data_IF_764073007329
#
_entry.id   IF_764073007329
#
_cell.length_a   1.000
_cell.length_b   1.000
_cell.length_c   1.000
_cell.angle_alpha   90.00
_cell.angle_beta   90.00
_cell.angle_gamma   90.00
#
_symmetry.space_group_name_H-M   'P 1'
#
loop_
_entity.id
_entity.type
_entity.pdbx_description
1 polymer ?
#
# COMPACT_ATOMS: atom_id res chain seq x y z
N UNK A 1 -2.18 -0.95 23.03
CA UNK A 1 -1.59 0.51 22.83
C UNK A 1 -2.68 1.25 21.99
N UNK A 2 -3.14 0.83 21.35
CA UNK A 2 -4.57 1.50 20.34
C UNK A 2 -4.33 1.94 19.61
N UNK A 3 -2.86 2.29 19.52
CA UNK A 3 -2.22 2.90 18.12
C UNK A 3 -2.90 2.16 16.54
N UNK A 4 -3.90 2.69 16.09
CA UNK A 4 -3.58 1.63 14.71
C UNK A 4 -2.32 2.00 14.02
N UNK A 5 -1.36 0.62 13.30
CA UNK A 5 -0.32 0.54 12.93
C UNK A 5 -0.52 0.73 11.18
N UNK A 6 0.18 1.64 11.18
CA UNK A 6 0.08 1.83 9.21
C UNK A 6 -0.54 0.99 8.06
N UNK A 7 -0.45 -0.51 9.02
CA UNK A 7 -1.03 -1.40 7.88
C UNK A 7 -2.71 -1.76 7.97
N UNK A 8 -2.96 -1.22 9.39
CA UNK A 8 -4.57 -0.87 9.57
C UNK A 8 -5.16 -0.06 8.43
N UNK A 9 -4.45 1.19 8.92
CA UNK A 9 -4.99 2.36 7.88
C UNK A 9 -4.65 2.43 6.41
N UNK A 10 -4.25 1.29 5.80
CA UNK A 10 -3.88 1.31 4.35
C UNK A 10 -4.88 0.03 4.07
N UNK A 11 -5.77 -0.61 4.84
CA UNK A 11 -6.69 -1.99 4.48
C UNK A 11 -7.74 -0.93 4.33
N UNK A 12 -8.34 -0.10 5.43
CA UNK A 12 -9.24 0.28 5.67
C UNK A 12 -9.54 1.03 4.24
N UNK A 13 -8.28 1.88 4.07
CA UNK A 13 -8.34 2.78 3.09
C UNK A 13 -8.68 2.46 1.13
N UNK A 14 -7.68 1.03 1.35
CA UNK A 14 -8.06 0.19 -0.05
C UNK A 14 -9.70 -0.25 -0.27
N UNK A 15 -10.34 -0.72 1.21
CA UNK A 15 -11.30 -1.04 1.05
C UNK A 15 -12.50 0.11 0.53
N UNK A 16 -12.19 1.29 1.26
CA UNK A 16 -13.13 2.53 0.83
C UNK A 16 -12.62 3.27 -0.61
N UNK A 17 -11.28 3.04 -1.14
CA UNK A 17 -10.95 2.57 -2.36
C UNK A 17 -12.06 2.07 -3.77
N UNK A 18 -12.38 0.65 -3.24
CA UNK A 18 -13.00 0.02 -3.94
C UNK A 18 -13.97 -0.37 -3.76
N UNK A 19 -14.67 0.20 -2.80
CA UNK A 19 -16.39 -0.05 -2.47
C UNK A 19 -16.90 1.38 -2.98
N UNK A 20 -16.46 2.52 -2.59
CA UNK A 20 -17.32 3.77 -2.56
C UNK A 20 -16.41 4.43 -4.14
N UNK A 21 -15.37 4.59 -4.83
CA UNK A 21 -14.73 5.00 -5.59
C UNK A 21 -15.02 3.63 -7.03
N UNK A 22 -15.15 2.77 -7.24
CA UNK A 22 -15.00 1.89 -7.83
C UNK A 22 -13.71 1.72 -8.75
N UNK A 23 -12.31 1.73 -7.75
CA UNK A 23 -11.19 2.12 -8.87
C UNK A 23 -10.81 0.55 -9.64
N UNK A 24 -10.31 0.93 -10.69
CA UNK A 24 -9.85 -0.21 -11.17
C UNK A 24 -8.52 -0.72 -10.96
N UNK A 25 -7.18 0.33 -10.90
CA UNK A 25 -6.15 0.07 -10.26
C UNK A 25 -5.53 1.22 -9.00
N UNK A 26 -4.91 0.77 -8.51
CA UNK A 26 -4.32 1.63 -7.10
C UNK A 26 -2.68 1.61 -7.15
N UNK A 27 -2.32 2.53 -7.69
CA UNK A 27 -0.33 2.73 -7.19
C UNK A 27 0.06 3.44 -6.02
N UNK A 28 0.85 2.74 -5.13
CA UNK A 28 1.14 3.06 -4.07
C UNK A 28 2.82 3.68 -4.70
N UNK A 29 3.19 4.95 -4.86
CA UNK A 29 4.47 5.30 -4.90
C UNK A 29 5.56 5.70 -3.45
N UNK A 30 5.93 4.76 -3.43
CA UNK A 30 6.63 4.81 -1.86
C UNK A 30 8.01 4.48 -1.91
N UNK A 31 8.68 4.75 -0.56
CA UNK A 31 10.26 3.87 -0.86
C UNK A 31 10.39 2.46 -0.91
N UNK A 32 10.95 2.62 -1.40
CA UNK A 32 11.56 0.59 -1.53
C UNK A 32 11.59 -0.31 -0.19
N UNK A 33 12.14 0.79 1.24
CA UNK A 33 11.89 0.18 2.77
C UNK A 33 11.16 -0.33 2.88
N UNK A 34 9.43 0.26 2.36
CA UNK A 34 8.32 -0.59 2.12
C UNK A 34 7.55 -1.49 1.49
N UNK A 35 8.79 -1.72 0.78
CA UNK A 35 8.04 -3.18 -0.05
C UNK A 35 7.49 -4.25 0.74
N UNK A 36 7.93 -4.86 2.25
CA UNK A 36 7.56 -5.93 2.33
C UNK A 36 5.87 -5.56 3.32
N UNK A 37 6.07 -4.19 3.52
CA UNK A 37 4.64 -3.31 4.42
C UNK A 37 3.59 -3.99 2.88
N UNK A 38 3.72 -3.23 1.93
CA UNK A 38 2.96 -3.32 0.89
C UNK A 38 2.46 -4.83 0.39
N UNK A 39 3.97 -5.80 0.22
CA UNK A 39 2.95 -7.19 0.28
C UNK A 39 2.33 -7.50 1.20
N UNK A 40 2.63 -7.64 2.34
CA UNK A 40 2.00 -7.98 3.49
C UNK A 40 0.18 -7.21 3.48
N UNK A 41 0.20 -5.60 3.11
CA UNK A 41 -1.25 -5.33 3.06
C UNK A 41 -1.88 -6.29 2.08
N UNK A 42 -1.33 -5.85 0.63
CA UNK A 42 -1.78 -6.78 -0.65
C UNK A 42 -2.38 -8.02 -0.58
N UNK A 43 -1.46 -8.91 0.24
CA UNK A 43 -1.60 -10.22 0.54
C UNK A 43 -3.06 -10.53 1.30
N UNK A 44 -3.26 -9.38 2.84
CA UNK A 44 -4.34 -9.26 3.49
C UNK A 44 -5.72 -9.10 2.73
N UNK A 45 -5.60 -7.50 2.18
CA UNK A 45 -6.90 -7.82 1.22
C UNK A 45 -7.43 -9.35 0.40
N UNK A 46 -6.80 -9.60 -0.47
CA UNK A 46 -6.46 -11.04 -1.32
C UNK A 46 -7.40 -12.03 -0.34
N UNK A 47 -6.89 -11.70 1.26
CA UNK A 47 -7.42 -13.02 1.95
C UNK A 47 -8.23 -12.74 2.74
N UNK A 48 -8.88 -11.27 2.81
CA UNK A 48 -10.09 -10.88 3.13
C UNK A 48 -11.25 -10.88 1.24
N UNK A 49 -10.93 -11.48 0.24
CA UNK A 49 -11.92 -11.72 -0.51
C UNK A 49 -11.95 -10.71 -1.52
N UNK A 50 -10.71 -9.29 -1.21
CA UNK A 50 -11.05 -8.37 -2.42
C UNK A 50 -10.52 -8.80 -3.69
N UNK A 51 -11.15 -9.28 -4.53
CA UNK A 51 -10.09 -9.38 -5.55
C UNK A 51 -9.47 -8.66 -6.40
N UNK A 52 -9.93 -7.36 -6.15
CA UNK A 52 -9.31 -5.65 -6.94
C UNK A 52 -7.61 -5.76 -6.17
N UNK A 53 -7.28 -6.42 -5.18
CA UNK A 53 -5.99 -6.41 -4.67
C UNK A 53 -5.13 -6.78 -5.72
N UNK A 54 -5.50 -8.14 -6.53
CA UNK A 54 -4.83 -7.87 -7.56
C UNK A 54 -4.09 -6.95 -8.81
N UNK A 55 -4.37 -5.57 -8.40
CA UNK A 55 -4.39 -4.42 -9.30
C UNK A 55 -4.17 -3.30 -8.34
N UNK A 56 -3.31 -3.62 -6.92
CA UNK A 56 -2.88 -2.84 -6.26
C UNK A 56 -1.55 -3.12 -6.80
N UNK A 57 -0.75 -1.94 -6.85
CA UNK A 57 1.16 -2.08 -7.33
C UNK A 57 1.80 -1.45 -5.86
N UNK A 58 2.33 -1.87 -6.12
CA UNK A 58 3.72 -0.73 -4.97
C UNK A 58 4.68 -0.11 -5.75
N UNK A 59 4.72 0.71 -6.57
CA UNK A 59 5.91 1.43 -7.09
C UNK A 59 6.85 2.41 -6.64
N UNK A 60 7.81 0.94 -5.97
CA UNK A 60 8.83 1.32 -5.34
C UNK A 60 10.15 2.62 -5.66
N UNK A 61 10.65 3.93 -5.52
CA UNK A 61 11.20 4.23 -5.64
C UNK A 61 12.97 3.83 -4.38
N UNK A 62 13.87 4.46 -4.97
CA UNK A 62 15.41 4.11 -4.21
C UNK A 62 15.65 5.72 -3.56
N UNK A 63 16.07 5.03 -2.66
CA UNK A 63 16.57 6.75 -1.50
C UNK A 63 17.85 7.64 -2.57
N UNK A 64 16.78 8.25 -2.60
CA UNK A 64 17.41 10.22 -2.90
C UNK A 64 18.57 10.73 -1.98
N UNK A 65 19.65 10.78 -2.74
CA UNK A 65 20.81 11.24 -2.40
C UNK A 65 20.95 12.56 -2.69
N UNK A 66 21.56 13.82 -1.76
CA UNK A 66 22.02 15.26 -2.39
C UNK A 66 23.27 14.50 -2.97
N UNK A 67 23.85 16.05 -3.39
CA UNK A 67 25.13 15.87 -4.07
C UNK A 67 26.46 16.08 -2.80
N UNK A 68 25.10 16.71 -1.67
CA UNK A 68 26.47 16.65 -0.70
C UNK A 68 26.26 15.31 0.24
N UNK A 69 25.77 14.38 0.19
CA UNK A 69 25.09 13.58 0.69
C UNK A 69 23.68 13.43 1.93
N UNK A 70 23.44 12.35 2.54
CA UNK A 70 22.19 12.88 3.29
C UNK A 70 22.38 14.26 3.79
#
# INVERSE_FOLDING_TARGET
DGTTLYATKDLALAEDKFERFGIEESIYVVGAEQTLHFRQVFKTLELLGYEQARHCHHLAYGLVMLPEGK
#
